data_IF_559576792170
#
_entry.id   IF_559576792170
#
_cell.length_a   1.000
_cell.length_b   1.000
_cell.length_c   1.000
_cell.angle_alpha   90.00
_cell.angle_beta   90.00
_cell.angle_gamma   90.00
#
_symmetry.space_group_name_H-M   'P 1'
#
loop_
_entity.id
_entity.type
_entity.pdbx_description
1 polymer ?
#
# COMPACT_ATOMS: atom_id res chain seq x y z
N UNK A 1 -34.32 -6.49 2.09
CA UNK A 1 -33.08 -5.69 1.55
C UNK A 1 -31.53 -6.02 2.24
N UNK A 2 -31.17 -7.31 2.25
CA UNK A 2 -30.27 -8.36 2.86
C UNK A 2 -29.68 -8.96 1.73
N UNK A 3 -30.37 -9.34 0.55
CA UNK A 3 -30.44 -10.60 -0.25
C UNK A 3 -29.08 -10.30 -0.94
N UNK A 4 -28.73 -8.80 -1.47
CA UNK A 4 -27.55 -8.74 -2.28
C UNK A 4 -25.92 -8.53 -2.16
N UNK A 5 -25.61 -8.47 -0.99
CA UNK A 5 -24.17 -8.68 -0.97
C UNK A 5 -23.31 -10.09 -0.69
N UNK A 6 -24.68 -11.33 -0.78
CA UNK A 6 -24.20 -12.56 -0.92
C UNK A 6 -23.37 -13.20 -1.92
N UNK A 7 -23.49 -12.47 -3.31
CA UNK A 7 -22.71 -12.68 -4.16
C UNK A 7 -21.68 -12.47 -5.30
N UNK A 8 -20.67 -11.93 -4.37
CA UNK A 8 -19.65 -11.35 -5.09
C UNK A 8 -18.27 -12.31 -5.47
N UNK A 9 -18.72 -12.52 -6.32
CA UNK A 9 -17.22 -13.71 -6.87
C UNK A 9 -16.08 -13.60 -6.70
N UNK A 10 -15.31 -14.11 -5.91
CA UNK A 10 -13.64 -14.07 -6.22
C UNK A 10 -13.52 -13.77 -7.41
N UNK A 11 -12.39 -13.06 -7.37
CA UNK A 11 -12.01 -11.84 -8.92
C UNK A 11 -11.21 -13.18 -9.80
N UNK A 12 -11.62 -13.14 -11.07
CA UNK A 12 -12.18 -14.38 -11.91
C UNK A 12 -10.11 -14.56 -12.53
N UNK A 13 -10.03 -15.96 -12.64
CA UNK A 13 -8.76 -16.10 -13.14
C UNK A 13 -8.50 -14.97 -14.65
N UNK A 14 -6.98 -14.88 -14.85
CA UNK A 14 -6.81 -14.34 -16.03
C UNK A 14 -7.21 -15.51 -17.80
N UNK A 15 -7.80 -14.66 -18.16
CA UNK A 15 -8.36 -15.29 -19.48
C UNK A 15 -7.10 -15.19 -20.40
N UNK A 16 -6.25 -16.72 -20.59
CA UNK A 16 -5.70 -16.50 -21.61
C UNK A 16 -5.40 -15.64 -22.81
N UNK A 17 -7.04 -15.75 -23.42
CA UNK A 17 -6.86 -14.92 -24.95
C UNK A 17 -6.80 -13.19 -24.86
N UNK A 18 -7.00 -12.60 -23.20
CA UNK A 18 -6.92 -11.60 -23.31
C UNK A 18 -5.61 -11.27 -22.01
N UNK A 19 -4.47 -11.51 -22.19
CA UNK A 19 -3.74 -10.55 -20.89
C UNK A 19 -4.03 -9.15 -20.64
N UNK A 20 -4.10 -9.55 -19.47
CA UNK A 20 -4.68 -8.28 -18.71
C UNK A 20 -2.62 -7.37 -18.70
N UNK A 21 -3.49 -5.77 -18.79
CA UNK A 21 -1.80 -4.77 -18.49
C UNK A 21 -2.43 -4.93 -16.92
N UNK A 22 -0.83 -5.19 -16.79
CA UNK A 22 -0.67 -4.94 -15.22
C UNK A 22 0.18 -3.60 -14.89
N UNK A 23 -0.02 -2.89 -13.91
CA UNK A 23 0.41 -2.14 -13.61
C UNK A 23 0.46 -1.90 -11.56
N UNK A 24 1.73 -1.34 -11.44
CA UNK A 24 1.81 -1.59 -10.20
C UNK A 24 1.67 -0.32 -9.22
N UNK A 25 0.27 -0.72 -8.13
CA UNK A 25 0.38 0.20 -6.94
C UNK A 25 0.95 1.77 -6.78
N UNK A 26 2.63 1.45 -7.10
CA UNK A 26 3.19 2.60 -7.04
C UNK A 26 3.17 3.93 -8.32
N UNK A 27 3.47 3.03 -9.15
CA UNK A 27 2.85 3.52 -10.47
C UNK A 27 1.53 4.48 -10.73
N UNK A 28 0.34 3.33 -10.21
CA UNK A 28 -0.80 4.29 -10.20
C UNK A 28 -0.69 5.55 -9.14
N UNK A 29 -0.23 5.55 -8.18
CA UNK A 29 -0.25 6.67 -7.40
C UNK A 29 0.58 7.57 -7.30
N UNK A 30 1.74 7.82 -8.20
CA UNK A 30 2.95 8.59 -9.18
C UNK A 30 2.11 9.06 -10.21
N UNK A 31 1.20 8.38 -11.33
CA UNK A 31 0.24 9.03 -12.08
C UNK A 31 -0.98 10.09 -11.87
N UNK A 32 -1.32 9.31 -10.95
CA UNK A 32 -2.67 10.03 -10.19
C UNK A 32 -2.31 10.96 -9.78
N UNK A 33 -1.31 11.33 -8.80
CA UNK A 33 -1.28 12.06 -7.63
C UNK A 33 -0.20 13.51 -8.05
N UNK A 34 0.80 12.54 -9.01
CA UNK A 34 2.00 13.29 -9.72
C UNK A 34 1.81 14.73 -11.07
N UNK A 35 0.18 14.50 -11.56
CA UNK A 35 0.01 15.45 -12.17
C UNK A 35 0.42 16.88 -12.16
N UNK A 36 1.10 17.43 -11.54
CA UNK A 36 1.69 18.77 -11.14
C UNK A 36 2.93 19.03 -10.50
N UNK A 37 3.87 17.98 -11.15
CA UNK A 37 5.41 18.51 -10.08
C UNK A 37 6.41 17.22 -11.27
N UNK A 38 7.02 17.66 -12.18
CA UNK A 38 8.25 17.09 -12.77
C UNK A 38 9.30 17.53 -11.94
N UNK A 39 9.73 16.95 -10.87
CA UNK A 39 11.03 17.44 -10.77
C UNK A 39 11.82 15.89 -10.90
N UNK A 40 12.44 16.09 -12.29
CA UNK A 40 13.98 15.42 -12.06
C UNK A 40 15.00 15.06 -11.49
N UNK A 41 15.30 14.00 -10.24
CA UNK A 41 16.16 13.90 -9.33
C UNK A 41 16.81 12.78 -9.90
N UNK A 42 17.74 12.49 -11.20
CA UNK A 42 18.48 11.44 -11.66
C UNK A 42 19.69 11.31 -11.17
N UNK A 43 20.42 10.46 -10.67
CA UNK A 43 21.70 9.92 -10.28
C UNK A 43 22.16 9.51 -8.64
N UNK A 44 21.37 10.13 -8.12
CA UNK A 44 21.34 9.30 -6.82
C UNK A 44 20.71 7.84 -6.04
N UNK A 45 19.71 7.73 -7.09
CA UNK A 45 18.78 6.73 -6.82
C UNK A 45 19.05 5.19 -6.33
N UNK A 46 20.11 4.68 -7.20
CA UNK A 46 20.65 3.36 -6.75
C UNK A 46 21.13 3.09 -5.20
N UNK A 47 21.96 3.66 -4.67
CA UNK A 47 22.67 3.86 -3.37
C UNK A 47 21.47 4.08 -2.19
N UNK A 48 20.60 4.78 -2.86
CA UNK A 48 19.13 4.88 -1.32
C UNK A 48 18.41 4.09 -1.76
N UNK A 49 17.69 3.34 -2.81
CA UNK A 49 16.94 2.16 -2.94
C UNK A 49 18.00 1.30 -2.72
N UNK A 50 18.59 0.58 -2.24
CA UNK A 50 19.62 0.11 -1.96
C UNK A 50 19.45 -0.11 -0.23
N UNK A 51 19.72 1.08 0.64
CA UNK A 51 19.40 1.71 1.93
C UNK A 51 18.40 1.85 2.45
N UNK A 52 17.60 2.06 1.57
CA UNK A 52 15.88 1.74 1.94
C UNK A 52 15.47 0.26 1.76
N UNK A 53 15.69 -0.51 0.54
CA UNK A 53 15.84 -1.86 1.29
C UNK A 53 15.83 -2.26 2.51
N UNK A 54 17.54 -2.18 2.84
CA UNK A 54 18.20 -2.59 4.13
C UNK A 54 17.23 -1.99 5.03
N UNK A 55 16.65 -1.03 5.53
CA UNK A 55 16.14 -0.09 6.02
C UNK A 55 14.81 -1.38 6.07
N UNK A 56 13.51 -1.39 5.43
CA UNK A 56 12.46 -2.26 5.32
C UNK A 56 13.08 -3.14 5.63
N UNK A 57 13.64 -3.85 5.43
CA UNK A 57 14.12 -5.67 5.96
C UNK A 57 14.61 -5.04 7.93
N UNK A 58 15.08 -4.35 8.00
CA UNK A 58 15.30 -4.31 9.14
C UNK A 58 14.27 -3.90 10.42
N UNK A 59 13.92 -2.91 9.79
CA UNK A 59 12.19 -3.10 10.78
C UNK A 59 11.24 -3.94 10.81
N UNK A 60 10.79 -4.95 9.26
CA UNK A 60 10.49 -6.38 9.39
C UNK A 60 11.04 -7.15 10.10
N UNK A 61 12.20 -7.36 9.89
CA UNK A 61 12.98 -8.42 11.28
C UNK A 61 12.29 -7.85 12.95
N UNK A 62 12.82 -6.57 12.87
CA UNK A 62 12.20 -6.08 14.49
C UNK A 62 10.29 -6.79 14.77
N UNK A 63 10.06 -6.79 14.01
CA UNK A 63 8.72 -6.81 14.43
C UNK A 63 7.89 -8.15 14.86
N UNK A 64 7.20 -8.02 16.01
CA UNK A 64 6.59 -9.78 16.45
C UNK A 64 6.04 -10.93 15.35
N UNK A 65 6.49 -11.91 16.60
CA UNK A 65 5.40 -12.96 15.72
C UNK A 65 4.17 -13.20 15.52
N UNK A 66 3.70 -13.32 13.98
CA UNK A 66 2.61 -13.37 13.56
C UNK A 66 2.54 -11.86 12.90
N UNK A 67 2.94 -11.51 12.14
CA UNK A 67 3.51 -10.19 11.58
C UNK A 67 3.99 -10.73 10.38
N UNK A 68 3.27 -10.89 9.03
CA UNK A 68 3.39 -10.86 7.65
C UNK A 68 4.39 -10.31 6.74
N UNK A 69 5.54 -10.38 6.59
CA UNK A 69 6.47 -9.70 6.02
C UNK A 69 6.22 -9.46 4.29
N UNK A 70 6.35 -8.50 3.09
CA UNK A 70 6.04 -8.72 2.08
C UNK A 70 4.93 -9.41 1.18
N UNK A 71 3.88 -9.05 1.90
CA UNK A 71 2.61 -9.75 1.59
C UNK A 71 2.14 -8.58 -0.04
N UNK A 72 2.05 -10.08 -0.95
CA UNK A 72 1.21 -9.30 -2.23
C UNK A 72 -0.02 -9.87 -2.77
N UNK A 73 -0.72 -8.44 -3.45
CA UNK A 73 -2.31 -8.09 -3.30
C UNK A 73 -2.33 -7.67 -4.60
N UNK A 74 -3.53 -7.81 -5.18
CA UNK A 74 -3.42 -7.54 -6.51
C UNK A 74 -5.02 -7.42 -6.58
N UNK A 75 -5.83 -6.00 -7.81
CA UNK A 75 -6.98 -6.20 -7.96
C UNK A 75 -6.90 -6.05 -9.64
N UNK A 76 -8.09 -6.62 -9.92
CA UNK A 76 -8.59 -6.62 -11.48
C UNK A 76 -10.12 -5.73 -11.49
N UNK A 77 -9.33 -4.52 -12.47
CA UNK A 77 -10.46 -2.97 -12.58
C UNK A 77 -11.75 -3.88 -13.57
N UNK A 78 -12.66 -4.27 -12.76
CA UNK A 78 -13.85 -4.67 -13.25
C UNK A 78 -14.28 -3.55 -14.53
N UNK A 79 -14.97 -4.07 -15.78
CA UNK A 79 -15.31 -3.39 -16.95
C UNK A 79 -14.11 -2.39 -17.96
N UNK A 80 -12.67 -2.42 -17.45
CA UNK A 80 -11.80 -2.06 -17.94
C UNK A 80 -11.38 -2.72 -19.51
N UNK A 81 -11.48 -2.02 -20.10
CA UNK A 81 -10.99 -2.71 -21.95
C UNK A 81 -9.76 -1.83 -22.50
N UNK A 82 -8.72 -2.35 -22.65
CA UNK A 82 -8.46 -3.54 -22.33
C UNK A 82 -8.02 -4.32 -20.82
N UNK A 83 -8.18 -4.99 -20.28
CA UNK A 83 -8.19 -5.41 -19.19
C UNK A 83 -7.09 -5.17 -18.49
N UNK A 84 -7.17 -4.44 -17.23
CA UNK A 84 -6.51 -4.12 -16.25
C UNK A 84 -6.21 -4.76 -14.89
N UNK A 85 -5.10 -4.75 -14.62
CA UNK A 85 -4.69 -5.34 -12.96
C UNK A 85 -3.92 -4.37 -12.56
N UNK A 86 -4.08 -4.12 -10.97
CA UNK A 86 -3.51 -3.49 -10.19
C UNK A 86 -2.78 -4.68 -9.17
N UNK A 87 -1.61 -4.51 -9.27
CA UNK A 87 -0.71 -5.13 -8.30
C UNK A 87 0.55 -4.29 -7.57
N UNK A 88 0.78 -4.93 -5.93
CA UNK A 88 1.50 -4.81 -5.43
C UNK A 88 2.10 -5.50 -4.19
N UNK A 89 3.01 -5.05 -3.66
CA UNK A 89 3.56 -5.79 -2.22
C UNK A 89 3.63 -4.54 -1.25
N UNK A 90 2.55 -4.99 -0.24
CA UNK A 90 3.00 -4.18 1.04
C UNK A 90 4.20 -4.83 2.10
N UNK A 91 4.61 -4.03 2.55
CA UNK A 91 5.45 -4.53 3.48
C UNK A 91 5.02 -5.00 4.47
N UNK A 92 4.48 -4.97 4.97
CA UNK A 92 3.76 -5.59 5.66
C UNK A 92 2.38 -6.07 6.80
N UNK A 93 1.74 -6.83 7.15
CA UNK A 93 0.30 -7.13 7.96
C UNK A 93 0.69 -7.96 9.17
N UNK A 94 0.26 -6.97 10.53
CA UNK A 94 -0.50 -7.89 11.83
C UNK A 94 -2.13 -8.65 11.42
N UNK A 95 -1.95 -9.86 10.82
CA UNK A 95 -3.29 -10.42 10.80
C UNK A 95 -4.00 -10.88 11.95
N UNK A 96 -3.26 -10.87 12.71
CA UNK A 96 -3.90 -11.71 14.46
C UNK A 96 -4.35 -10.24 14.89
N UNK A 97 -4.63 -9.13 14.65
CA UNK A 97 -5.03 -7.82 15.13
C UNK A 97 -6.28 -7.61 14.87
N UNK A 98 -7.50 -6.87 16.07
CA UNK A 98 -8.69 -6.27 15.75
C UNK A 98 -8.52 -4.62 15.91
N UNK A 99 -8.65 -4.01 14.49
CA UNK A 99 -8.97 -4.15 13.29
C UNK A 99 -7.54 -5.05 12.82
N UNK A 100 -7.32 -5.43 11.55
CA UNK A 100 -6.01 -5.70 11.59
C UNK A 100 -5.28 -4.49 10.71
N UNK A 101 -3.78 -4.72 11.07
CA UNK A 101 -2.94 -3.69 10.72
C UNK A 101 -1.72 -3.99 9.53
N UNK A 102 -2.05 -2.92 8.29
CA UNK A 102 -1.67 -2.93 7.51
C UNK A 102 -0.27 -1.58 7.48
N UNK A 103 1.00 -2.28 7.41
CA UNK A 103 2.21 -1.37 7.67
C UNK A 103 2.95 -0.97 6.37
N UNK A 104 3.41 -0.09 5.85
CA UNK A 104 3.44 1.25 5.46
C UNK A 104 4.95 1.53 5.29
N UNK A 105 6.05 0.62 5.02
CA UNK A 105 7.23 1.39 6.06
C UNK A 105 8.02 2.39 4.79
N UNK A 106 8.47 3.79 5.55
CA UNK A 106 9.00 4.43 4.54
C UNK A 106 10.83 4.74 4.96
N UNK A 107 11.58 4.85 4.52
CA UNK A 107 13.28 4.99 4.87
C UNK A 107 13.19 6.28 4.76
N UNK A 108 13.71 7.36 5.60
CA UNK A 108 14.17 8.52 5.17
C UNK A 108 15.57 8.65 6.50
N UNK A 109 16.09 10.37 5.56
CA UNK A 109 17.56 11.02 6.38
C UNK A 109 17.28 12.22 7.17
N UNK A 110 15.76 12.73 7.24
CA UNK A 110 15.30 13.79 7.78
C UNK A 110 15.19 13.41 8.71
N UNK A 111 14.84 14.37 10.06
CA UNK A 111 14.57 14.55 11.27
C UNK A 111 13.25 14.06 11.32
N UNK A 112 12.56 13.00 12.60
CA UNK A 112 11.57 12.37 12.20
C UNK A 112 11.00 13.55 13.50
N UNK A 113 11.37 14.49 13.98
CA UNK A 113 10.98 15.72 14.05
C UNK A 113 9.83 16.18 13.60
N UNK A 114 10.69 16.08 12.27
CA UNK A 114 10.24 17.27 11.01
C UNK A 114 9.24 16.37 10.01
N UNK A 115 9.10 15.30 10.35
CA UNK A 115 7.65 14.39 9.89
C UNK A 115 6.67 14.62 10.53
N UNK A 116 5.49 14.96 9.54
CA UNK A 116 4.04 14.80 10.15
C UNK A 116 3.01 13.80 9.82
N UNK A 117 1.94 13.62 10.13
CA UNK A 117 1.16 12.60 9.93
C UNK A 117 1.02 13.07 8.04
N UNK A 118 0.74 14.18 7.75
CA UNK A 118 0.43 14.70 6.24
C UNK A 118 1.74 15.16 5.92
N UNK A 119 2.82 14.18 5.76
CA UNK A 119 4.17 15.22 5.11
C UNK A 119 4.24 14.79 3.98
N UNK A 120 3.97 13.85 3.64
CA UNK A 120 3.50 12.98 2.20
C UNK A 120 2.70 12.18 1.59
N UNK A 121 1.07 12.82 0.77
CA UNK A 121 0.04 12.20 0.83
C UNK A 121 0.02 11.19 -0.21
N UNK A 122 1.28 11.31 -1.16
CA UNK A 122 1.80 10.19 -1.65
C UNK A 122 2.10 8.24 -0.64
N UNK A 123 2.47 8.76 0.27
CA UNK A 123 2.59 7.01 0.99
C UNK A 123 1.70 7.07 1.89
N UNK A 124 0.39 7.68 2.29
CA UNK A 124 -1.11 7.52 2.18
C UNK A 124 -1.60 6.78 1.40
N UNK A 125 -1.79 7.44 0.13
CA UNK A 125 -2.34 7.05 -1.08
C UNK A 125 -2.19 5.84 -1.45
N UNK A 126 -0.41 5.55 -1.56
CA UNK A 126 -0.07 3.99 -1.61
C UNK A 126 -0.66 3.05 -0.16
N UNK A 127 -0.73 3.44 0.65
CA UNK A 127 -0.57 2.43 1.90
C UNK A 127 -1.97 2.32 1.42
N UNK A 128 -3.49 3.34 1.62
CA UNK A 128 -5.04 2.89 0.85
C UNK A 128 -5.31 1.90 0.11
N UNK A 129 -4.55 2.10 -0.96
CA UNK A 129 -4.60 1.65 -1.72
C UNK A 129 -4.01 0.10 -2.15
N UNK A 130 -3.37 -0.12 -1.48
CA UNK A 130 -2.62 -1.54 -0.22
C UNK A 130 -3.89 -2.13 0.61
N UNK A 131 -4.03 -1.40 1.46
CA UNK A 131 -5.62 -1.25 1.96
C UNK A 131 -6.82 -1.95 1.63
N UNK A 132 -7.27 -0.98 0.30
CA UNK A 132 -8.08 -1.46 -0.74
C UNK A 132 -8.49 -3.23 -0.56
N UNK A 133 -6.82 -2.98 -1.69
CA UNK A 133 -6.96 -4.29 -2.36
C UNK A 133 -7.02 -5.97 -1.16
N UNK A 134 -5.64 -5.49 -0.14
CA UNK A 134 -5.70 -6.37 0.80
C UNK A 134 -7.48 -6.71 1.78
N UNK A 135 -7.99 -5.26 2.01
CA UNK A 135 -9.56 -5.61 2.88
C UNK A 135 -10.38 -6.51 1.81
N UNK A 136 -10.13 -6.10 0.58
CA UNK A 136 -11.39 -7.31 -0.51
C UNK A 136 -11.12 -8.11 -0.16
N UNK A 137 -9.48 -8.79 -0.81
CA UNK A 137 -8.91 -10.22 -0.67
C UNK A 137 -9.50 -10.90 0.62
N UNK A 138 -9.47 -10.55 2.31
CA UNK A 138 -9.91 -10.55 3.33
C UNK A 138 -11.22 -10.53 3.69
N UNK A 139 -11.99 -10.30 2.91
CA UNK A 139 -13.52 -9.94 3.44
C UNK A 139 -13.42 -8.92 4.59
N UNK A 140 -12.49 -8.27 5.14
CA UNK A 140 -12.78 -7.40 6.15
C UNK A 140 -13.20 -5.68 6.06
N UNK A 141 -13.86 -5.76 6.79
CA UNK A 141 -15.04 -4.28 7.16
C UNK A 141 -14.13 -3.12 7.43
N UNK A 142 -13.03 -3.29 8.16
CA UNK A 142 -12.19 -2.27 8.06
C UNK A 142 -10.77 -2.52 8.29
N UNK A 143 -9.85 -1.74 8.47
CA UNK A 143 -8.18 -2.15 9.03
C UNK A 143 -7.83 -1.18 8.95
N UNK A 144 -6.54 -0.92 10.33
CA UNK A 144 -5.68 -0.15 10.57
C UNK A 144 -4.61 -0.04 9.50
N UNK A 145 -3.90 0.87 9.25
CA UNK A 145 -2.61 1.28 8.49
C UNK A 145 -2.28 2.01 9.35
N UNK A 146 -0.82 1.61 9.47
CA UNK A 146 0.43 1.99 9.79
C UNK A 146 1.32 2.59 9.09
N UNK A 147 1.81 3.72 9.11
CA UNK A 147 3.17 4.44 8.28
C UNK A 147 4.16 4.32 8.78
N UNK A 148 4.79 3.90 8.72
CA UNK A 148 6.23 3.96 10.13
C UNK A 148 7.19 4.27 8.99
N UNK A 149 8.04 5.68 9.15
CA UNK A 149 9.04 6.18 8.69
C UNK A 149 10.16 6.09 9.38
N UNK A 150 11.54 5.01 9.22
CA UNK A 150 12.78 4.29 9.87
C UNK A 150 13.76 5.42 9.49
N UNK A 151 14.50 5.94 10.43
CA UNK A 151 15.57 6.93 10.12
C UNK A 151 16.75 6.08 9.93
N UNK A 152 17.40 6.44 8.57
CA UNK A 152 18.54 5.59 8.13
C UNK A 152 19.67 5.64 9.19
N UNK A 153 20.36 6.67 9.74
CA UNK A 153 21.16 6.89 10.39
C UNK A 153 21.27 6.52 12.32
N UNK A 154 20.12 7.02 12.89
CA UNK A 154 19.44 6.97 13.98
C UNK A 154 19.02 6.03 14.45
N UNK A 155 18.36 5.04 13.07
CA UNK A 155 17.69 3.65 13.28
C UNK A 155 16.46 3.97 14.36
N UNK A 156 16.17 4.90 14.42
CA UNK A 156 14.76 5.58 15.00
C UNK A 156 13.32 4.83 14.42
N UNK A 157 12.14 5.26 14.62
CA UNK A 157 11.22 4.99 14.05
C UNK A 157 10.03 5.53 14.65
N UNK A 158 9.01 6.45 13.58
CA UNK A 158 8.06 6.97 13.76
C UNK A 158 6.93 6.53 12.98
N UNK A 159 5.53 6.28 13.53
CA UNK A 159 4.43 5.67 13.03
C UNK A 159 3.24 6.50 13.25
N UNK A 160 2.46 6.42 12.25
CA UNK A 160 1.53 7.03 11.73
C UNK A 160 0.20 6.11 12.01
N UNK A 161 -0.82 6.73 12.55
CA UNK A 161 -1.59 5.45 12.48
C UNK A 161 -3.53 5.89 11.94
N UNK A 162 -3.78 5.25 11.26
CA UNK A 162 -5.34 6.23 10.58
C UNK A 162 -6.00 4.92 10.44
N UNK A 163 -7.51 4.82 10.88
CA UNK A 163 -8.54 3.55 10.85
C UNK A 163 -9.64 3.98 9.71
N UNK A 164 -9.60 3.10 8.36
CA UNK A 164 -9.92 3.12 7.21
C UNK A 164 -11.27 1.96 7.44
N UNK A 165 -12.53 2.26 7.40
CA UNK A 165 -13.63 1.36 6.56
C UNK A 165 -13.48 0.49 5.19
N UNK A 166 -14.01 -0.46 4.73
CA UNK A 166 -13.81 -0.89 3.55
C UNK A 166 -14.65 0.35 2.78
N UNK A 167 -15.01 0.84 2.82
CA UNK A 167 -16.14 1.84 2.07
C UNK A 167 -15.52 2.78 1.68
N UNK A 168 -14.97 3.63 2.56
CA UNK A 168 -13.58 5.01 2.25
C UNK A 168 -12.79 4.32 1.47
N UNK A 169 -11.92 3.08 1.51
CA UNK A 169 -10.99 2.72 0.86
C UNK A 169 -11.14 2.39 -0.25
N UNK A 170 -12.59 2.17 -0.80
CA UNK A 170 -13.32 1.88 -1.96
C UNK A 170 -13.38 2.94 -2.65
N UNK A 171 -13.98 3.97 -1.61
CA UNK A 171 -14.10 4.98 -2.55
C UNK A 171 -12.93 6.23 -2.70
N UNK A 172 -11.78 6.11 -2.18
CA UNK A 172 -10.72 6.44 -2.65
C UNK A 172 -9.87 5.78 -3.65
N UNK A 173 -9.99 4.48 -3.66
CA UNK A 173 -9.42 4.32 -4.83
C UNK A 173 -10.12 3.95 -5.52
N UNK A 174 -11.25 4.00 -6.78
CA UNK A 174 -12.58 4.00 -7.54
C UNK A 174 -12.64 5.59 -8.25
N UNK A 175 -12.39 6.18 -7.24
CA UNK A 175 -12.64 7.78 -7.49
C UNK A 175 -11.07 8.43 -8.03
N UNK A 176 -10.20 7.97 -7.88
CA UNK A 176 -9.03 8.50 -8.39
C UNK A 176 -8.33 7.67 -9.42
#
# INVERSE_FOLDING_TARGET
>A
MLESLANMEPNPAPNPEHPAYILSVRSLVEFVLQAGDLTAGGFQKRDRAQQGTLGHRRVQRSRPEGYQAEVEVAYRVEGADPPLEVRGRMDGVYADRQPVILEEIKTTTLSLELIHADHNPLHWAQAQCYAFMYARQQQLSEVCIHLTYYHLDSRQEKTFERRFSREELETFFLEE
#
